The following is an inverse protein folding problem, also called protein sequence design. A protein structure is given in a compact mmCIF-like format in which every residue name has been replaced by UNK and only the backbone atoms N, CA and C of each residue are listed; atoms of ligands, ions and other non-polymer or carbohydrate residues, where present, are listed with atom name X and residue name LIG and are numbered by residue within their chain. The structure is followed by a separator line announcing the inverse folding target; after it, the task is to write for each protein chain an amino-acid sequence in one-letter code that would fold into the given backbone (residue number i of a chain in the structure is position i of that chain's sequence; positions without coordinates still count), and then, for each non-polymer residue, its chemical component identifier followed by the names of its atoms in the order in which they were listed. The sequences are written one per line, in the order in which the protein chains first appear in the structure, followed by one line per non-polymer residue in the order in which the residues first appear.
data_IF_084083085922
#
_entry.id   IF_084083085922
#
_cell.length_a   1.000
_cell.length_b   1.000
_cell.length_c   1.000
_cell.angle_alpha   90.00
_cell.angle_beta   90.00
_cell.angle_gamma   90.00
#
_symmetry.space_group_name_H-M   'P 1'
#
loop_
_entity.id
_entity.type
_entity.pdbx_description
1 polymer ?
#
# COMPACT_ATOMS: atom_id res chain seq x y z
N UNK A 1 18.33 -9.28 -0.23
CA UNK A 1 18.64 -7.95 -1.02
C UNK A 1 18.75 -6.68 0.01
N UNK A 2 20.12 -5.92 0.06
CA UNK A 2 20.00 -5.01 1.02
C UNK A 2 19.35 -3.88 0.18
N UNK A 3 19.16 -2.74 0.83
CA UNK A 3 18.50 -1.06 0.69
C UNK A 3 18.96 -0.03 1.39
N UNK A 4 19.99 0.56 0.96
CA UNK A 4 20.19 1.76 1.55
C UNK A 4 19.23 3.33 1.62
N UNK A 5 18.72 3.04 2.51
CA UNK A 5 18.01 4.18 3.00
C UNK A 5 17.64 5.52 3.85
N UNK A 6 17.22 6.52 3.66
CA UNK A 6 16.73 7.53 4.53
C UNK A 6 15.63 6.71 5.31
N UNK A 7 15.64 5.96 6.58
CA UNK A 7 14.05 5.52 7.17
C UNK A 7 13.42 7.04 8.04
N UNK A 8 12.56 7.16 7.37
CA UNK A 8 11.25 7.49 8.21
C UNK A 8 10.90 6.99 9.59
N UNK A 9 10.92 6.97 10.77
CA UNK A 9 11.16 6.42 11.80
C UNK A 9 9.58 7.43 12.02
N UNK A 10 8.55 6.91 12.02
CA UNK A 10 7.20 7.19 12.49
C UNK A 10 7.15 7.21 13.71
N UNK A 11 7.53 6.02 14.57
CA UNK A 11 7.41 6.25 16.02
C UNK A 11 8.65 6.73 16.67
N UNK A 12 9.57 6.64 16.34
CA UNK A 12 10.21 7.50 16.93
C UNK A 12 10.65 9.21 16.17
N UNK A 13 10.09 9.23 14.96
CA UNK A 13 9.83 10.78 15.19
C UNK A 13 11.45 11.32 14.61
N UNK A 14 11.73 10.08 13.45
CA UNK A 14 13.21 10.68 13.96
C UNK A 14 13.19 10.15 11.67
N UNK A 15 14.84 10.73 11.47
CA UNK A 15 14.79 10.02 10.26
C UNK A 15 16.72 9.91 10.22
N UNK A 16 16.55 8.35 9.59
CA UNK A 16 17.87 8.49 9.70
C UNK A 16 18.40 7.44 8.24
N UNK A 17 20.10 7.29 8.29
CA UNK A 17 20.51 6.32 7.39
C UNK A 17 20.06 5.23 7.34
N UNK A 18 19.74 4.17 7.01
CA UNK A 18 20.01 2.78 7.20
C UNK A 18 20.69 1.71 6.40
N UNK A 19 21.18 0.97 6.46
CA UNK A 19 21.21 -1.02 5.82
C UNK A 19 19.83 -1.25 5.89
N UNK A 20 18.81 -2.02 4.95
CA UNK A 20 17.59 -3.00 5.05
C UNK A 20 17.83 -4.14 4.67
N UNK A 21 17.30 -5.09 5.22
CA UNK A 21 17.99 -6.19 5.21
C UNK A 21 16.54 -6.85 4.54
N UNK A 22 16.06 -7.50 3.81
CA UNK A 22 15.18 -7.68 3.24
C UNK A 22 15.36 -9.17 2.45
N UNK A 23 14.74 -10.56 3.09
CA UNK A 23 14.80 -12.04 2.43
C UNK A 23 13.05 -12.48 2.53
N UNK A 24 13.11 -13.10 1.68
CA UNK A 24 11.36 -13.99 1.79
C UNK A 24 10.34 -12.61 1.74
N UNK A 25 10.67 -11.53 1.13
CA UNK A 25 9.56 -10.25 1.22
C UNK A 25 9.49 -9.96 3.10
N UNK A 26 10.44 -10.19 3.57
CA UNK A 26 10.29 -9.78 5.30
C UNK A 26 10.98 -8.88 5.17
N UNK A 27 10.97 -7.88 5.94
CA UNK A 27 12.42 -7.41 6.83
C UNK A 27 12.83 -8.02 7.79
N UNK A 28 14.08 -8.15 7.45
CA UNK A 28 15.30 -8.95 8.46
C UNK A 28 15.63 -8.45 9.24
N UNK A 29 16.44 -7.38 8.85
CA UNK A 29 17.05 -6.59 9.87
C UNK A 29 17.03 -4.84 9.36
N UNK A 30 17.54 -4.26 10.43
CA UNK A 30 17.34 -2.70 9.80
C UNK A 30 18.69 -2.09 10.90
N UNK A 31 19.72 -1.74 10.06
CA UNK A 31 20.74 -1.21 10.65
C UNK A 31 20.89 0.12 10.31
N UNK A 32 21.29 0.91 11.26
CA UNK A 32 21.74 2.28 11.19
C UNK A 32 22.99 2.32 10.91
N UNK A 33 22.76 2.88 10.40
CA UNK A 33 24.73 3.31 9.18
C UNK A 33 24.80 5.34 9.51
N UNK A 34 25.96 5.30 8.55
CA UNK A 34 26.78 6.50 8.22
C UNK A 34 25.54 7.39 7.54
N UNK A 35 25.00 8.91 8.33
CA UNK A 35 24.48 9.59 7.75
C UNK A 35 24.64 10.07 6.27
N UNK A 36 23.90 10.02 4.90
CA UNK A 36 23.83 10.15 3.83
C UNK A 36 22.78 10.85 3.10
N UNK A 37 22.59 12.65 3.06
CA UNK A 37 21.31 12.87 2.65
C UNK A 37 20.84 13.23 1.01
N UNK A 38 21.66 12.24 0.24
CA UNK A 38 21.56 11.56 -1.21
C UNK A 38 21.11 10.20 -1.48
N UNK A 39 20.85 9.97 0.07
CA UNK A 39 19.98 8.25 -0.07
C UNK A 39 18.28 8.50 0.08
N UNK A 40 17.64 7.49 -0.90
CA UNK A 40 16.04 8.07 -1.30
C UNK A 40 15.62 7.69 0.45
N UNK A 41 14.42 8.17 0.36
CA UNK A 41 13.21 7.77 1.60
C UNK A 41 12.84 6.73 1.41
N UNK A 42 12.91 6.38 2.74
CA UNK A 42 11.80 4.75 3.16
C UNK A 42 11.15 5.23 4.27
N UNK A 43 9.70 4.93 3.81
CA UNK A 43 8.90 4.95 4.85
C UNK A 43 7.73 3.62 4.43
N UNK A 44 6.75 3.57 5.42
CA UNK A 44 5.58 2.46 5.70
C UNK A 44 4.82 3.27 4.44
N UNK A 45 4.15 1.96 2.83
CA UNK A 45 3.89 2.20 2.57
C UNK A 45 1.96 2.94 2.80
N UNK A 46 1.69 3.93 2.14
CA UNK A 46 0.12 4.42 2.65
C UNK A 46 -1.06 3.53 2.60
N UNK A 47 -1.35 4.21 3.05
CA UNK A 47 -2.94 3.84 3.39
C UNK A 47 -4.04 4.90 3.25
N UNK A 48 -4.94 4.69 2.03
CA UNK A 48 -5.93 5.66 1.43
C UNK A 48 -7.08 4.88 2.64
N UNK A 49 -7.26 6.02 3.39
CA UNK A 49 -8.59 5.51 4.58
C UNK A 49 -9.96 5.70 3.64
N UNK A 50 -10.26 6.17 2.52
CA UNK A 50 -11.30 6.61 2.26
C UNK A 50 -11.37 6.74 0.23
N UNK A 51 -11.49 5.80 -0.19
CA UNK A 51 -12.28 5.57 -1.58
C UNK A 51 -12.93 4.61 -2.24
N UNK A 52 -13.72 5.59 -3.48
CA UNK A 52 -14.48 4.32 -3.91
C UNK A 52 -13.80 4.27 -5.29
N UNK A 53 -13.43 2.68 -5.18
CA UNK A 53 -12.41 2.34 -6.43
C UNK A 53 -13.43 2.18 -7.54
N UNK A 54 -14.69 1.90 -7.30
CA UNK A 54 -15.67 2.04 -8.72
C UNK A 54 -15.64 3.51 -9.20
N UNK A 55 -15.76 4.72 -8.50
CA UNK A 55 -15.50 5.77 -8.94
C UNK A 55 -14.29 6.05 -9.94
N UNK A 56 -13.46 5.59 -10.62
CA UNK A 56 -12.06 4.92 -10.96
C UNK A 56 -12.59 4.28 -12.27
N UNK A 57 -14.00 4.04 -12.04
CA UNK A 57 -13.66 3.38 -13.45
C UNK A 57 -13.04 1.56 -13.46
N UNK A 58 -12.37 1.67 -12.80
CA UNK A 58 -11.49 0.37 -12.76
C UNK A 58 -11.84 -0.96 -11.31
N UNK A 59 -11.61 -1.96 -11.69
CA UNK A 59 -11.77 -3.34 -10.96
C UNK A 59 -10.90 -3.21 -9.60
N UNK A 60 -11.21 -3.47 -8.42
CA UNK A 60 -9.80 -3.16 -7.86
C UNK A 60 -8.47 -3.98 -7.81
N UNK A 61 -8.34 -4.85 -8.71
CA UNK A 61 -6.72 -5.73 -9.00
C UNK A 61 -6.29 -4.87 -9.87
N UNK A 62 -7.09 -3.83 -11.29
CA UNK A 62 -6.57 -2.66 -11.74
C UNK A 62 -5.80 -1.37 -10.99
N UNK A 63 -7.37 -1.03 -10.23
CA UNK A 63 -6.82 -0.13 -8.95
C UNK A 63 -5.55 -0.30 -7.97
N UNK A 64 -5.49 -1.23 -7.89
CA UNK A 64 -4.30 -1.93 -6.85
C UNK A 64 -3.17 -1.41 -7.82
N UNK A 65 -3.06 -2.24 -8.76
CA UNK A 65 -2.19 -2.10 -10.00
C UNK A 65 -1.34 -0.48 -10.46
N UNK A 66 -2.50 0.70 -10.36
CA UNK A 66 -1.84 1.81 -10.80
C UNK A 66 -1.76 2.11 -8.72
N UNK A 67 -2.77 2.05 -8.17
CA UNK A 67 -2.12 2.88 -6.74
C UNK A 67 -0.58 2.52 -6.23
N UNK A 68 -0.05 1.14 -6.48
CA UNK A 68 1.00 0.91 -5.79
C UNK A 68 1.71 1.53 -6.07
N UNK A 69 2.15 1.92 -7.54
CA UNK A 69 3.67 2.71 -8.25
C UNK A 69 3.87 4.22 -7.65
N UNK A 70 2.56 4.50 -6.66
CA UNK A 70 2.54 5.71 -6.39
C UNK A 70 2.90 5.69 -4.38
N UNK A 71 2.99 4.60 -4.13
CA UNK A 71 3.13 4.07 -2.43
C UNK A 71 2.06 3.43 -1.85
N UNK A 72 1.03 3.41 -2.38
CA UNK A 72 -0.50 3.42 -1.24
C UNK A 72 -0.64 1.48 -1.98
N UNK A 73 -0.31 1.02 -0.34
CA UNK A 73 -0.99 -0.52 -0.22
C UNK A 73 -2.26 -0.91 0.17
N UNK A 74 -2.72 -0.02 0.80
CA UNK A 74 -3.99 -0.77 1.15
C UNK A 74 -5.07 0.77 0.99
N UNK A 75 -6.14 0.06 1.23
CA UNK A 75 -7.15 0.99 0.99
C UNK A 75 -8.75 0.40 1.84
N UNK A 76 -9.55 1.81 2.40
CA UNK A 76 -10.27 1.69 2.73
C UNK A 76 -11.81 1.74 1.93
N UNK A 77 -12.48 0.96 1.24
CA UNK A 77 -13.44 1.29 0.06
C UNK A 77 -15.03 1.13 0.53
N UNK A 78 -15.67 1.95 -0.01
CA UNK A 78 -16.85 2.01 0.31
C UNK A 78 -17.69 1.98 -0.95
N UNK A 79 -18.37 0.06 -1.02
CA UNK A 79 -18.83 -0.16 -2.37
C UNK A 79 -20.02 0.46 -2.85
N UNK A 80 -20.40 1.66 -2.42
CA UNK A 80 -22.00 1.59 -2.41
C UNK A 80 -22.22 1.98 -3.99
N UNK A 81 -21.66 2.59 -4.50
CA UNK A 81 -22.08 2.70 -6.25
C UNK A 81 -21.78 2.01 -6.80
N UNK A 82 -21.31 0.72 -6.70
CA UNK A 82 -21.47 -0.64 -7.39
C UNK A 82 -22.25 -1.30 -6.75
N UNK A 83 -23.18 -1.23 -5.49
CA UNK A 83 -24.27 -1.71 -5.06
C UNK A 83 -25.42 -1.01 -5.16
N UNK A 84 -25.36 -0.23 -5.88
CA UNK A 84 -26.54 0.99 -6.21
C UNK A 84 -26.71 0.20 -7.55
N UNK A 85 -25.92 0.04 -8.29
CA UNK A 85 -26.32 -0.44 -10.08
C UNK A 85 -26.18 -1.97 -9.86
N UNK A 86 -25.57 -2.77 -9.28
CA UNK A 86 -25.45 -4.10 -9.61
C UNK A 86 -25.91 -4.88 -8.59
N UNK A 87 -26.27 -4.22 -6.99
CA UNK A 87 -26.65 -4.59 -5.78
C UNK A 87 -25.37 -5.93 -5.18
N UNK A 88 -25.63 -6.63 -4.41
CA UNK A 88 -24.95 -7.51 -3.60
C UNK A 88 -23.92 -8.07 -4.23
N UNK A 89 -24.35 -8.67 -5.88
CA UNK A 89 -23.79 -9.34 -7.07
C UNK A 89 -22.53 -8.28 -6.82
N UNK A 90 -22.39 -6.92 -7.33
CA UNK A 90 -21.62 -5.90 -7.14
C UNK A 90 -20.33 -5.67 -6.37
N UNK A 91 -21.03 -5.80 -5.24
CA UNK A 91 -20.07 -5.89 -3.82
C UNK A 91 -19.34 -6.94 -3.53
N UNK A 92 -20.13 -8.56 -4.01
CA UNK A 92 -19.05 -9.42 -4.09
C UNK A 92 -18.00 -9.80 -5.24
N UNK A 93 -18.11 -9.21 -5.99
CA UNK A 93 -17.06 -9.20 -6.77
C UNK A 93 -16.08 -8.51 -6.79
N UNK A 94 -16.60 -6.90 -6.37
CA UNK A 94 -15.45 -6.43 -6.02
C UNK A 94 -14.59 -7.12 -4.93
N UNK A 95 -15.13 -7.48 -4.17
CA UNK A 95 -14.54 -8.18 -2.63
C UNK A 95 -13.55 -9.12 -3.16
N UNK A 96 -13.78 -10.49 -4.39
CA UNK A 96 -13.54 -11.18 -5.02
C UNK A 96 -12.48 -10.82 -5.96
N UNK A 97 -12.59 -10.03 -6.60
CA UNK A 97 -11.38 -9.11 -7.32
C UNK A 97 -10.49 -9.01 -6.43
N UNK A 98 -10.28 -8.02 -5.53
CA UNK A 98 -9.44 -7.32 -4.58
C UNK A 98 -8.61 -8.94 -4.18
N UNK A 99 -9.19 -9.67 -3.76
CA UNK A 99 -8.29 -11.26 -3.26
C UNK A 99 -7.33 -11.10 -4.17
N UNK A 100 -7.31 -11.24 -5.78
CA UNK A 100 -6.33 -11.64 -6.53
C UNK A 100 -4.99 -11.03 -6.62
N UNK A 101 -4.63 -9.84 -6.11
CA UNK A 101 -3.44 -9.04 -5.54
C UNK A 101 -3.04 -8.94 -4.49
N UNK A 102 -1.79 -8.35 -4.47
CA UNK A 102 -1.31 -8.29 -2.70
C UNK A 102 -1.28 -6.85 -2.25
N UNK A 103 -2.69 -6.40 -2.43
CA UNK A 103 -3.04 -4.83 -2.38
C UNK A 103 -4.13 -5.57 -1.29
N UNK A 104 -4.38 -4.93 0.14
CA UNK A 104 -5.09 -4.84 1.22
C UNK A 104 -6.47 -3.51 0.46
N UNK A 105 -7.31 -3.96 0.48
CA UNK A 105 -8.93 -3.54 0.60
C UNK A 105 -9.63 -4.00 1.75
N UNK A 106 -9.80 -3.01 2.30
CA UNK A 106 -11.06 -2.89 3.40
C UNK A 106 -12.19 -2.61 3.21
N UNK A 107 -13.61 -3.41 2.90
CA UNK A 107 -14.64 -2.92 2.72
C UNK A 107 -15.72 -2.28 3.80
N UNK A 108 -16.27 -1.34 3.84
CA UNK A 108 -16.66 -0.53 4.77
C UNK A 108 -18.10 -0.72 4.85
#
# INVERSE_FOLDING_TARGET
MILHANLVDLHQRQIYSVALEVQEQKIQRIQKIASDANLPFLLPGFIDAHVHVESSMLVPSEFARLAVVHGTVATISDPHEIANVCGMQGVEYMIDNGKQVPFHFFFG
#
